data_IF_377744972255
#
_entry.id   IF_377744972255
#
_cell.length_a   1.000
_cell.length_b   1.000
_cell.length_c   1.000
_cell.angle_alpha   90.00
_cell.angle_beta   90.00
_cell.angle_gamma   90.00
#
_symmetry.space_group_name_H-M   'P 1'
#
loop_
_entity.id
_entity.type
_entity.pdbx_description
1 polymer ?
#
# COMPACT_ATOMS: atom_id res chain seq x y z
N UNK A 1 -29.89 6.96 -5.92
CA UNK A 1 -28.66 6.80 -5.48
C UNK A 1 -28.91 6.11 -4.45
N UNK A 2 -28.36 4.62 -4.30
CA UNK A 2 -28.73 3.90 -3.10
C UNK A 2 -27.63 4.51 -2.20
N UNK A 3 -27.85 4.61 -1.06
CA UNK A 3 -27.10 5.17 0.18
C UNK A 3 -26.08 4.16 0.36
N UNK A 4 -24.65 4.48 0.48
CA UNK A 4 -23.95 3.71 1.06
C UNK A 4 -24.00 3.86 2.65
N UNK A 5 -24.23 2.52 2.88
CA UNK A 5 -24.13 2.25 4.12
C UNK A 5 -22.55 3.08 4.74
N UNK A 6 -22.88 3.75 5.72
CA UNK A 6 -21.71 3.92 7.11
C UNK A 6 -20.72 3.30 7.22
N UNK A 7 -19.63 3.50 6.40
CA UNK A 7 -18.78 2.27 6.53
C UNK A 7 -18.10 3.43 7.51
N UNK A 8 -18.48 2.89 8.85
CA UNK A 8 -17.65 3.71 9.99
C UNK A 8 -16.44 2.60 10.21
N UNK A 9 -15.20 3.64 10.32
CA UNK A 9 -13.89 2.64 10.59
C UNK A 9 -13.79 3.03 11.95
N UNK A 10 -13.29 2.16 12.66
CA UNK A 10 -12.56 2.24 14.22
C UNK A 10 -11.29 3.41 14.10
N UNK A 11 -10.71 2.36 13.25
CA UNK A 11 -9.31 2.98 12.88
C UNK A 11 -9.02 3.08 11.69
N UNK A 12 -8.52 4.22 10.87
CA UNK A 12 -7.70 4.42 9.54
C UNK A 12 -6.18 4.43 9.79
N UNK A 13 -5.86 3.59 8.52
CA UNK A 13 -4.10 3.48 8.46
C UNK A 13 -3.95 4.27 6.94
N UNK A 14 -3.22 4.90 6.59
CA UNK A 14 -2.76 5.88 5.32
C UNK A 14 -1.51 4.96 5.54
N UNK A 15 -1.19 4.51 4.10
CA UNK A 15 -0.27 3.75 3.54
C UNK A 15 -0.04 1.95 3.70
N UNK A 16 -0.41 1.54 2.68
CA UNK A 16 0.06 -0.21 2.81
C UNK A 16 1.22 -1.11 2.71
N UNK A 17 2.62 -0.35 3.39
CA UNK A 17 3.66 -0.28 3.78
C UNK A 17 3.67 -1.31 5.17
N UNK A 18 5.11 -2.03 5.06
CA UNK A 18 4.90 -2.52 6.41
C UNK A 18 4.69 -2.26 7.79
N UNK A 19 4.89 -0.76 8.06
CA UNK A 19 4.36 -0.20 9.21
C UNK A 19 2.77 -0.47 9.04
N UNK A 20 2.04 -0.16 8.20
CA UNK A 20 0.54 -0.09 7.75
C UNK A 20 0.00 -1.51 8.30
N UNK A 21 0.63 -2.64 7.26
CA UNK A 21 0.14 -3.75 7.52
C UNK A 21 -0.05 -4.36 8.88
N UNK A 22 1.48 -4.39 9.46
CA UNK A 22 1.51 -4.82 10.55
C UNK A 22 0.82 -4.33 11.78
N UNK A 23 0.53 -3.07 11.72
CA UNK A 23 -0.21 -2.26 12.36
C UNK A 23 -1.65 -2.66 12.56
N UNK A 24 -2.03 -3.17 11.49
CA UNK A 24 -3.43 -3.20 11.17
C UNK A 24 -3.60 -4.89 12.17
N UNK A 25 -2.56 -5.87 11.95
CA UNK A 25 -2.45 -7.11 12.18
C UNK A 25 -2.16 -7.20 13.90
N UNK A 26 -1.64 -6.81 13.82
CA UNK A 26 -1.03 -6.07 15.59
C UNK A 26 -2.52 -5.65 15.96
N UNK A 27 -3.33 -4.78 15.79
CA UNK A 27 -4.64 -4.56 16.31
C UNK A 27 -5.59 -5.72 16.02
N UNK A 28 -5.73 -5.71 15.24
CA UNK A 28 -7.01 -7.06 15.01
C UNK A 28 -6.33 -8.69 15.66
N UNK A 29 -4.38 -8.83 16.38
CA UNK A 29 -4.43 -9.83 17.35
C UNK A 29 -4.77 -9.35 18.73
N UNK A 30 -5.13 -7.91 19.17
CA UNK A 30 -5.57 -7.39 20.69
C UNK A 30 -6.93 -7.06 19.97
N UNK A 31 -7.49 -6.52 19.51
CA UNK A 31 -9.29 -6.95 19.20
C UNK A 31 -9.50 -7.15 18.07
N UNK A 32 -10.54 -8.54 17.51
CA UNK A 32 -10.77 -8.61 16.31
C UNK A 32 -12.48 -8.06 16.06
N UNK A 33 -13.00 -7.21 17.12
CA UNK A 33 -14.32 -6.63 16.90
C UNK A 33 -13.68 -5.46 16.20
N UNK A 34 -12.47 -4.74 15.88
CA UNK A 34 -12.15 -3.04 14.91
C UNK A 34 -12.49 -3.46 13.70
N UNK A 35 -13.21 -2.39 13.27
CA UNK A 35 -13.28 -2.11 12.15
C UNK A 35 -11.84 -1.37 11.47
N UNK A 36 -10.84 -1.95 10.89
CA UNK A 36 -9.75 -1.24 10.27
C UNK A 36 -9.84 -0.96 8.79
N UNK A 37 -9.75 0.26 8.48
CA UNK A 37 -9.46 0.56 7.09
C UNK A 37 -7.88 0.84 6.66
N UNK A 38 -7.44 0.27 5.69
CA UNK A 38 -6.12 0.62 5.52
C UNK A 38 -6.08 0.70 3.63
N UNK A 39 -5.86 2.14 3.72
CA UNK A 39 -5.66 2.74 2.41
C UNK A 39 -4.11 3.09 2.05
N UNK A 40 -4.07 3.03 0.71
CA UNK A 40 -3.06 2.81 -0.03
C UNK A 40 -3.04 3.81 -1.56
N UNK A 41 -2.20 4.66 -1.86
CA UNK A 41 -2.58 5.51 -3.24
C UNK A 41 -1.88 4.74 -4.44
N UNK A 42 -0.82 3.64 -4.24
CA UNK A 42 -0.20 2.95 -5.04
C UNK A 42 -1.23 1.32 -5.56
N UNK A 43 -0.58 1.04 -6.51
CA UNK A 43 -1.26 -0.69 -6.83
C UNK A 43 -0.88 -1.41 -5.75
N UNK A 44 -2.19 -2.84 -5.90
CA UNK A 44 -1.81 -4.02 -5.85
C UNK A 44 -0.45 -4.55 -6.28
N UNK A 45 0.59 -5.30 -5.09
CA UNK A 45 1.96 -5.75 -6.18
C UNK A 45 2.14 -6.49 -7.02
N UNK A 46 1.10 -7.29 -7.75
CA UNK A 46 1.34 -8.00 -9.13
C UNK A 46 1.04 -6.86 -10.19
N UNK A 47 0.49 -6.01 -10.07
CA UNK A 47 -0.02 -4.52 -10.80
C UNK A 47 1.24 -3.60 -10.84
N UNK A 48 2.01 -3.57 -9.62
CA UNK A 48 3.39 -2.42 -9.31
C UNK A 48 4.46 -2.95 -10.14
N UNK A 49 4.12 -1.96 -11.71
CA UNK A 49 5.29 -1.99 -12.68
C UNK A 49 6.19 -0.25 -13.08
N UNK A 50 7.37 -0.79 -12.61
CA UNK A 50 8.37 0.43 -13.24
C UNK A 50 8.47 0.81 -14.96
N UNK A 51 8.43 1.86 -15.28
CA UNK A 51 8.39 1.91 -16.72
C UNK A 51 9.32 1.69 -17.00
N UNK A 52 11.04 2.11 -16.34
CA UNK A 52 12.10 1.39 -17.02
C UNK A 52 12.15 0.45 -17.28
N UNK A 53 12.83 -0.08 -17.99
CA UNK A 53 12.94 -1.33 -19.15
C UNK A 53 14.12 -1.51 -19.71
N UNK A 54 15.47 -0.47 -19.68
CA UNK A 54 16.56 -0.59 -19.95
C UNK A 54 17.12 -0.32 -21.18
N UNK A 55 16.05 0.05 -22.06
CA UNK A 55 15.64 0.03 -23.32
C UNK A 55 15.57 1.29 -24.18
N UNK A 56 14.14 1.66 -23.91
CA UNK A 56 13.21 2.77 -24.24
C UNK A 56 13.48 3.71 -23.01
N UNK A 57 13.26 3.01 -21.54
CA UNK A 57 13.41 4.18 -20.84
C UNK A 57 14.52 3.83 -19.72
N UNK A 58 15.64 4.49 -20.13
CA UNK A 58 16.71 4.29 -19.23
C UNK A 58 16.92 4.36 -17.80
N UNK A 59 16.43 5.73 -17.35
CA UNK A 59 16.12 5.91 -16.08
C UNK A 59 15.42 7.09 -15.69
N UNK A 60 14.64 6.78 -14.49
CA UNK A 60 13.34 7.49 -13.61
C UNK A 60 13.10 8.69 -14.26
N UNK A 61 11.58 8.86 -14.80
CA UNK A 61 11.07 9.34 -15.62
C UNK A 61 10.03 10.68 -14.39
N UNK A 62 10.27 10.45 -12.94
CA UNK A 62 9.54 10.89 -11.66
C UNK A 62 8.18 10.80 -12.21
N UNK A 63 7.35 9.34 -12.26
CA UNK A 63 6.03 9.04 -12.09
C UNK A 63 5.43 9.99 -10.91
N UNK A 64 4.08 10.12 -11.32
CA UNK A 64 3.10 10.77 -10.49
C UNK A 64 2.55 10.08 -9.12
N UNK A 65 2.67 8.70 -9.29
CA UNK A 65 2.69 7.87 -8.12
C UNK A 65 3.75 6.55 -8.71
N UNK A 66 5.34 6.60 -7.54
CA UNK A 66 5.97 5.60 -8.23
C UNK A 66 5.66 4.43 -7.23
N UNK A 67 5.22 3.36 -8.46
CA UNK A 67 5.78 1.63 -8.37
C UNK A 67 6.41 1.14 -7.53
N UNK A 68 7.67 1.93 -7.39
CA UNK A 68 8.81 1.15 -6.41
C UNK A 68 8.60 2.18 -4.98
N UNK A 69 8.08 3.27 -4.77
CA UNK A 69 7.68 3.75 -3.65
C UNK A 69 6.37 2.98 -2.63
N UNK A 70 5.49 3.19 -3.58
CA UNK A 70 4.24 3.37 -3.66
C UNK A 70 3.49 1.67 -3.72
N UNK A 71 2.34 1.54 -3.19
CA UNK A 71 1.37 0.55 -3.68
C UNK A 71 1.30 -0.45 -2.28
N UNK A 72 1.02 -1.48 -2.40
CA UNK A 72 0.85 -2.82 -1.22
C UNK A 72 2.43 -3.47 -0.82
N UNK A 73 3.02 -3.28 0.24
CA UNK A 73 4.21 -3.39 0.38
C UNK A 73 5.29 -2.10 0.80
N UNK A 74 5.06 -0.99 0.23
CA UNK A 74 5.62 0.24 0.56
C UNK A 74 6.70 0.08 -0.91
N UNK A 75 7.97 0.92 0.05
CA UNK A 75 9.07 0.63 -1.00
C UNK A 75 9.87 -0.21 -0.79
N UNK A 76 9.67 -1.28 0.50
CA UNK A 76 10.43 -2.49 0.91
C UNK A 76 9.70 -3.34 -0.32
N UNK A 77 9.22 -3.53 -0.62
CA UNK A 77 8.51 -4.77 -1.69
C UNK A 77 9.70 -4.96 -2.95
N UNK A 78 10.35 -3.62 -3.44
CA UNK A 78 11.28 -4.16 -4.56
C UNK A 78 12.55 -3.29 -4.08
N UNK A 79 12.89 -3.62 -2.38
CA UNK A 79 13.98 -3.76 -1.98
C UNK A 79 14.64 -4.74 -1.77
N UNK A 80 16.22 -4.95 -1.47
CA UNK A 80 16.50 -6.14 -1.23
C UNK A 80 16.42 -7.73 0.22
N UNK A 81 15.05 -6.36 1.17
CA UNK A 81 14.68 -7.15 1.79
C UNK A 81 15.58 -7.32 3.18
N UNK A 82 16.23 -6.40 3.37
CA UNK A 82 17.46 -6.47 4.56
C UNK A 82 16.80 -6.16 5.92
N UNK A 83 16.73 -7.03 6.75
CA UNK A 83 15.86 -6.89 7.72
C UNK A 83 14.55 -7.24 7.83
#
# INVERSE_FOLDING_TARGET
>A
MKGCANMDYDVMIVGAGPGGIFTAYELLQRDSSLRIGVFECGNPLDQRKCPIDGKKIKSCIGCKTCAIMNGFGGAGAFSDGKY
#
